data_IF_540288111084
#
_entry.id   IF_540288111084
#
_cell.length_a   1.000
_cell.length_b   1.000
_cell.length_c   1.000
_cell.angle_alpha   90.00
_cell.angle_beta   90.00
_cell.angle_gamma   90.00
#
_symmetry.space_group_name_H-M   'P 1'
#
loop_
_entity.id
_entity.type
_entity.pdbx_description
1 polymer ?
#
# COMPACT_ATOMS: atom_id res chain seq x y z
N UNK A 1 -28.25 27.20 -9.41
CA UNK A 1 -27.86 26.71 -8.12
C UNK A 1 -28.44 25.64 -8.29
N UNK A 2 -27.31 24.75 -8.89
CA UNK A 2 -27.78 23.33 -8.30
C UNK A 2 -27.93 22.53 -7.11
N UNK A 3 -29.21 22.16 -7.30
CA UNK A 3 -29.29 21.18 -5.95
C UNK A 3 -28.31 20.31 -5.88
N UNK A 4 -27.61 20.21 -4.73
CA UNK A 4 -26.74 18.60 -4.59
C UNK A 4 -27.68 17.66 -4.52
N UNK A 5 -28.03 16.84 -5.41
CA UNK A 5 -28.81 15.75 -5.17
C UNK A 5 -28.25 15.37 -4.53
N UNK A 6 -28.85 14.43 -3.25
CA UNK A 6 -28.32 13.22 -2.22
C UNK A 6 -28.65 11.86 -2.90
N UNK A 7 -27.49 11.10 -2.36
CA UNK A 7 -28.27 9.76 -3.36
C UNK A 7 -29.37 8.77 -2.30
N UNK A 8 -30.05 8.79 -3.14
CA UNK A 8 -31.40 7.65 -2.79
C UNK A 8 -31.84 7.13 -1.52
N UNK A 9 -30.18 6.47 -1.44
CA UNK A 9 -29.42 5.17 -0.07
C UNK A 9 -29.35 6.05 0.75
N UNK A 10 -29.02 7.11 1.07
CA UNK A 10 -29.00 8.18 2.16
C UNK A 10 -29.95 8.69 2.38
N UNK A 11 -31.12 8.86 1.37
CA UNK A 11 -32.06 9.34 1.70
C UNK A 11 -32.91 8.65 2.33
N UNK A 12 -33.05 6.93 2.44
CA UNK A 12 -33.96 5.91 2.77
C UNK A 12 -33.30 5.48 3.98
N UNK A 13 -31.98 5.88 4.56
CA UNK A 13 -31.46 5.46 5.50
C UNK A 13 -31.81 6.38 6.45
N UNK A 14 -31.21 7.49 6.02
CA UNK A 14 -32.19 9.09 7.11
C UNK A 14 -33.31 8.90 7.46
N UNK A 15 -34.19 8.28 6.59
CA UNK A 15 -35.76 8.03 6.98
C UNK A 15 -35.87 6.76 7.82
N UNK A 16 -34.66 5.85 8.23
CA UNK A 16 -35.23 4.69 8.90
C UNK A 16 -35.08 4.81 10.29
N UNK A 17 -35.90 4.07 11.21
CA UNK A 17 -35.00 4.38 12.96
C UNK A 17 -33.83 3.71 13.35
N UNK A 18 -32.83 3.37 12.35
CA UNK A 18 -31.14 3.25 12.94
C UNK A 18 -30.47 3.94 12.50
N UNK A 19 -31.31 5.44 12.07
CA UNK A 19 -30.17 6.61 11.57
C UNK A 19 -30.50 7.62 12.55
N UNK A 20 -29.21 8.33 13.07
CA UNK A 20 -29.16 8.89 14.24
C UNK A 20 -29.70 10.98 13.51
N UNK A 21 -29.23 10.46 11.92
CA UNK A 21 -29.41 11.72 11.29
C UNK A 21 -30.79 12.15 10.72
N UNK A 22 -31.38 13.74 11.12
CA UNK A 22 -33.12 13.93 10.65
C UNK A 22 -32.59 14.63 9.26
N UNK A 23 -31.43 14.82 8.43
CA UNK A 23 -31.75 15.47 7.53
C UNK A 23 -30.87 15.26 6.73
N UNK A 24 -31.00 14.54 5.11
CA UNK A 24 -30.28 13.76 4.27
C UNK A 24 -29.04 14.85 3.88
N UNK A 25 -29.15 16.08 3.33
CA UNK A 25 -28.92 16.88 3.14
C UNK A 25 -27.45 17.23 3.96
N UNK A 26 -27.74 17.68 5.32
CA UNK A 26 -26.88 17.76 6.58
C UNK A 26 -26.19 16.66 6.79
N UNK A 27 -26.53 15.86 6.86
CA UNK A 27 -25.65 14.48 7.10
C UNK A 27 -24.69 14.12 5.91
N UNK A 28 -24.78 14.34 4.81
CA UNK A 28 -23.95 14.48 3.52
C UNK A 28 -23.12 14.97 3.26
N UNK A 29 -23.02 16.84 4.10
CA UNK A 29 -22.40 17.70 4.25
C UNK A 29 -21.21 16.96 5.08
N UNK A 30 -21.93 16.52 6.74
CA UNK A 30 -20.81 16.54 7.47
C UNK A 30 -20.14 14.81 7.22
N UNK A 31 -21.11 13.96 6.68
CA UNK A 31 -19.62 12.93 6.33
C UNK A 31 -18.80 13.60 4.96
N UNK A 32 -18.95 14.07 3.86
CA UNK A 32 -17.99 14.80 3.39
C UNK A 32 -17.21 15.81 4.26
N UNK A 33 -17.25 16.35 5.27
CA UNK A 33 -16.47 17.20 6.25
C UNK A 33 -15.58 15.95 6.88
N UNK A 34 -16.14 15.04 7.55
CA UNK A 34 -15.68 13.79 7.74
C UNK A 34 -14.54 13.41 6.59
N UNK A 35 -15.06 12.74 5.80
CA UNK A 35 -13.67 12.39 4.67
C UNK A 35 -12.84 13.19 4.24
N UNK A 36 -13.00 14.89 4.53
CA UNK A 36 -11.53 15.99 4.35
C UNK A 36 -10.68 16.06 5.39
N UNK A 37 -11.60 15.32 6.52
CA UNK A 37 -10.59 15.69 7.52
C UNK A 37 -9.87 14.51 8.07
N UNK A 38 -10.09 13.01 7.81
CA UNK A 38 -9.80 11.82 8.16
C UNK A 38 -8.77 11.12 6.63
N UNK A 39 -9.61 11.52 5.60
CA UNK A 39 -9.25 10.13 4.21
C UNK A 39 -9.06 11.22 3.06
N UNK A 40 -8.09 12.26 3.70
CA UNK A 40 -7.81 12.91 2.80
C UNK A 40 -7.06 12.36 1.54
N UNK A 41 -7.74 13.05 0.62
CA UNK A 41 -7.39 11.76 -0.59
C UNK A 41 -6.21 11.89 -1.27
N UNK A 42 -4.68 12.92 -0.77
CA UNK A 42 -3.66 12.92 -1.30
C UNK A 42 -3.04 11.75 -0.94
N UNK A 43 -2.97 12.06 0.70
CA UNK A 43 -2.67 11.18 1.45
C UNK A 43 -2.82 9.40 1.16
N UNK A 44 -4.32 9.28 1.14
CA UNK A 44 -4.77 7.75 0.89
C UNK A 44 -4.34 7.41 -0.50
N UNK A 45 -4.31 8.17 -1.71
CA UNK A 45 -3.70 7.84 -2.76
C UNK A 45 -2.19 7.52 -2.57
N UNK A 46 -1.18 8.68 -1.85
CA UNK A 46 -0.22 7.75 -1.14
C UNK A 46 0.16 6.63 -0.61
N UNK A 47 -0.53 6.67 0.38
CA UNK A 47 -0.47 4.86 0.71
C UNK A 47 -1.21 4.39 0.15
N UNK A 48 -2.12 4.03 -0.76
CA UNK A 48 -2.41 3.37 -2.03
C UNK A 48 -1.65 2.34 -2.52
N UNK A 49 -0.73 3.58 -2.94
CA UNK A 49 0.75 3.25 -3.58
C UNK A 49 1.78 2.27 -3.16
N UNK A 50 1.55 2.84 -1.82
CA UNK A 50 2.93 2.02 -1.09
C UNK A 50 1.90 0.52 -1.19
N UNK A 51 0.85 0.35 -0.56
CA UNK A 51 0.28 -0.84 -0.13
C UNK A 51 0.38 -1.40 -1.63
N UNK A 52 0.05 -0.99 -2.10
CA UNK A 52 0.08 -1.52 -4.10
C UNK A 52 1.85 -2.34 -4.54
N UNK A 53 2.70 -1.99 -4.02
CA UNK A 53 4.24 -2.61 -3.81
C UNK A 53 4.07 -3.52 -2.80
N UNK A 54 3.49 -3.90 -1.94
CA UNK A 54 3.32 -4.90 -1.26
C UNK A 54 2.25 -5.37 -1.54
N UNK A 55 0.99 -5.42 -2.24
CA UNK A 55 0.31 -6.53 -2.50
C UNK A 55 0.62 -7.38 -3.83
N UNK A 56 1.46 -8.29 -3.95
CA UNK A 56 1.98 -9.07 -4.76
C UNK A 56 2.97 -10.44 -4.10
N UNK A 57 2.63 -11.10 -4.57
CA UNK A 57 3.05 -12.46 -3.42
C UNK A 57 4.77 -12.61 -3.50
N UNK A 58 5.24 -12.46 -4.69
CA UNK A 58 6.86 -12.56 -5.24
C UNK A 58 7.16 -11.14 -4.68
N UNK A 59 6.93 -9.91 -4.68
CA UNK A 59 7.60 -8.78 -4.01
C UNK A 59 7.47 -9.36 -2.43
N UNK A 60 6.40 -9.75 -2.13
CA UNK A 60 6.18 -10.00 0.06
C UNK A 60 7.78 -11.41 -0.15
N UNK A 61 7.98 -12.18 -0.86
CA UNK A 61 8.93 -13.43 -0.62
C UNK A 61 10.11 -12.64 -0.95
N UNK A 62 9.93 -11.52 -1.93
CA UNK A 62 11.65 -11.03 -1.90
C UNK A 62 12.06 -10.38 -0.93
N UNK A 63 10.68 -9.00 -0.48
CA UNK A 63 11.29 -8.79 0.85
C UNK A 63 11.63 -9.84 1.75
N UNK A 64 10.93 -11.05 1.83
CA UNK A 64 11.32 -11.69 3.31
C UNK A 64 12.74 -12.71 3.00
N UNK A 65 13.31 -12.43 2.00
CA UNK A 65 14.51 -13.10 1.44
C UNK A 65 15.55 -12.12 1.89
N UNK A 66 15.10 -10.79 1.35
CA UNK A 66 15.86 -9.69 1.57
C UNK A 66 16.32 -9.40 3.45
N UNK A 67 15.31 -9.81 3.89
CA UNK A 67 15.74 -9.45 5.61
C UNK A 67 16.39 -10.46 6.25
N UNK A 68 16.87 -11.53 5.73
CA UNK A 68 17.94 -12.83 6.12
C UNK A 68 19.33 -12.16 5.79
N UNK A 69 19.54 -11.70 4.31
CA UNK A 69 20.77 -11.24 3.72
C UNK A 69 20.62 -10.75 2.30
N UNK A 70 21.18 -9.47 1.94
CA UNK A 70 21.72 -8.99 0.76
C UNK A 70 21.86 -9.72 -0.06
N UNK A 71 21.10 -10.05 -1.39
CA UNK A 71 21.02 -10.77 -2.47
C UNK A 71 21.03 -9.66 -3.68
N UNK A 72 21.99 -10.21 -4.58
CA UNK A 72 21.85 -10.37 -6.36
C UNK A 72 20.73 -10.72 -6.96
N UNK A 73 20.62 -9.96 -7.94
CA UNK A 73 18.80 -10.21 -8.83
C UNK A 73 19.23 -11.79 -9.03
N UNK A 74 20.46 -12.51 -10.12
CA UNK A 74 20.51 -13.91 -10.02
C UNK A 74 20.00 -14.35 -8.95
N UNK A 75 20.22 -14.76 -7.95
CA UNK A 75 20.10 -15.35 -6.47
C UNK A 75 18.41 -15.66 -6.52
N UNK A 76 17.92 -14.24 -6.47
CA UNK A 76 16.32 -13.30 -6.58
C UNK A 76 15.60 -14.89 -7.29
N UNK A 77 16.02 -14.55 -8.74
CA UNK A 77 15.68 -15.43 -9.76
C UNK A 77 15.91 -17.11 -9.33
N UNK A 78 16.58 -17.13 -8.98
CA UNK A 78 16.95 -18.99 -8.41
C UNK A 78 16.16 -19.48 -7.25
N UNK A 79 15.93 -18.48 -6.18
CA UNK A 79 15.65 -18.67 -5.16
C UNK A 79 13.67 -18.67 -5.06
N UNK A 80 12.96 -17.85 -6.07
CA UNK A 80 12.06 -17.22 -6.65
C UNK A 80 11.16 -18.09 -7.93
N UNK A 81 11.85 -18.95 -8.50
CA UNK A 81 11.87 -19.52 -10.10
C UNK A 81 10.99 -18.83 -10.83
N UNK A 82 12.05 -16.95 -11.13
CA UNK A 82 11.60 -16.25 -11.62
C UNK A 82 12.49 -15.86 -13.07
N UNK A 83 11.89 -14.99 -14.22
CA UNK A 83 13.00 -14.82 -14.97
C UNK A 83 13.71 -13.16 -14.52
N UNK A 84 14.38 -12.96 -15.04
CA UNK A 84 15.63 -11.90 -15.03
C UNK A 84 14.56 -10.38 -15.27
N UNK A 85 13.55 -9.97 -16.43
CA UNK A 85 12.57 -9.39 -16.61
C UNK A 85 11.57 -9.16 -15.58
N UNK A 86 11.06 -10.02 -15.07
CA UNK A 86 10.00 -10.31 -13.46
C UNK A 86 10.80 -9.68 -12.28
N UNK A 87 12.29 -10.33 -11.80
CA UNK A 87 13.09 -10.34 -11.20
C UNK A 87 12.63 -8.77 -10.92
N UNK A 88 13.34 -7.71 -11.95
CA UNK A 88 14.34 -6.80 -12.05
C UNK A 88 12.84 -5.53 -11.74
N UNK A 89 11.85 -5.69 -12.43
CA UNK A 89 10.24 -5.51 -12.44
C UNK A 89 9.71 -5.04 -10.90
N UNK A 90 9.84 -6.37 -10.38
CA UNK A 90 9.55 -6.41 -9.18
C UNK A 90 10.70 -5.28 -8.04
N UNK A 91 11.74 -5.78 -8.22
CA UNK A 91 12.94 -4.93 -7.54
C UNK A 91 12.73 -3.16 -7.93
N UNK A 92 12.86 -2.98 -8.65
CA UNK A 92 12.22 -1.50 -9.24
C UNK A 92 10.75 -1.48 -8.30
N UNK A 93 9.66 -1.87 -8.45
CA UNK A 93 8.49 -1.24 -7.88
C UNK A 93 9.45 -1.12 -6.63
N UNK A 94 9.94 -2.12 -5.48
CA UNK A 94 9.99 -2.18 -4.48
C UNK A 94 11.21 -0.85 -4.07
N UNK A 95 12.34 -0.88 -5.11
CA UNK A 95 13.43 0.11 -5.23
C UNK A 95 12.85 1.39 -4.90
N UNK A 96 11.37 1.74 -6.15
CA UNK A 96 10.76 3.06 -5.99
C UNK A 96 9.77 4.04 -5.02
N UNK A 97 9.66 2.51 -4.07
CA UNK A 97 9.08 2.67 -2.76
C UNK A 97 9.86 2.73 -1.40
N UNK A 98 11.23 2.73 -1.32
CA UNK A 98 11.67 3.21 -0.41
C UNK A 98 12.13 2.05 0.34
N UNK A 99 11.59 0.40 0.08
CA UNK A 99 11.37 -0.24 0.24
C UNK A 99 12.42 -1.73 1.06
N UNK A 100 13.47 -1.06 -0.17
CA UNK A 100 14.52 -2.00 -0.66
C UNK A 100 15.72 -0.92 -1.10
N UNK A 101 17.01 -0.78 -0.55
CA UNK A 101 18.03 -0.09 -1.60
C UNK A 101 18.92 -0.99 -2.28
N UNK A 102 19.61 -0.89 -3.44
CA UNK A 102 20.58 -1.08 -3.91
C UNK A 102 21.85 -0.56 -4.04
N UNK A 103 22.57 -1.87 -4.10
CA UNK A 103 24.30 -1.59 -3.65
C UNK A 103 25.20 -2.10 -5.38
N UNK A 104 25.82 -1.36 -5.88
CA UNK A 104 26.67 -1.90 -6.74
C UNK A 104 27.65 -2.45 -6.21
N UNK A 105 28.21 -3.74 -6.96
CA UNK A 105 29.30 -4.39 -6.38
C UNK A 105 30.18 -4.85 -7.91
N UNK A 106 31.20 -4.40 -8.60
CA UNK A 106 31.74 -4.62 -10.01
C UNK A 106 30.54 -4.45 -10.95
N UNK A 107 30.34 -5.62 -11.64
CA UNK A 107 29.14 -5.57 -12.57
C UNK A 107 28.04 -6.12 -12.13
N UNK A 108 27.61 -6.70 -10.62
CA UNK A 108 26.35 -7.35 -9.88
C UNK A 108 26.04 -5.85 -9.08
N UNK A 109 24.97 -6.16 -8.81
CA UNK A 109 24.01 -5.16 -8.11
C UNK A 109 23.32 -6.41 -7.30
N UNK A 110 23.37 -6.01 -5.90
CA UNK A 110 22.64 -6.34 -4.54
C UNK A 110 21.65 -5.53 -3.92
N UNK A 111 20.91 -6.28 -3.69
CA UNK A 111 19.36 -5.48 -3.12
C UNK A 111 19.63 -5.56 -1.55
N UNK A 112 18.94 -5.09 -0.53
CA UNK A 112 18.76 -4.91 0.79
C UNK A 112 17.22 -4.13 1.30
N UNK A 113 16.53 -4.61 2.49
CA UNK A 113 15.97 -3.80 3.12
C UNK A 113 16.55 -2.59 3.20
N UNK A 114 15.63 -1.39 2.83
CA UNK A 114 16.22 0.38 3.04
C UNK A 114 16.06 0.61 4.54
N UNK A 115 14.80 0.65 5.18
CA UNK A 115 14.98 0.83 6.72
C UNK A 115 14.67 -0.41 7.46
N UNK A 116 15.12 -0.20 8.67
CA UNK A 116 15.04 -1.48 9.89
C UNK A 116 13.52 -1.20 10.95
N UNK A 117 13.06 0.00 10.31
CA UNK A 117 12.01 0.04 10.72
C UNK A 117 10.35 -0.63 9.85
N UNK A 118 10.75 -0.95 8.32
CA UNK A 118 9.85 -1.83 8.05
C UNK A 118 10.25 -3.07 8.03
N UNK A 119 11.11 -3.67 8.77
CA UNK A 119 11.41 -4.76 9.37
C UNK A 119 10.20 -5.00 10.89
N UNK A 120 9.94 -3.96 11.93
CA UNK A 120 9.20 -3.83 12.79
C UNK A 120 8.11 -3.81 12.20
N UNK A 121 7.72 -2.83 11.61
CA UNK A 121 6.38 -2.87 11.46
C UNK A 121 6.17 -3.69 10.25
N UNK A 122 6.72 -5.01 9.42
CA UNK A 122 6.30 -6.25 9.06
C UNK A 122 5.94 -7.11 10.23
N UNK A 123 6.82 -7.07 11.42
CA UNK A 123 7.12 -8.02 12.43
C UNK A 123 5.38 -7.39 12.99
N UNK A 124 5.19 -6.11 13.33
CA UNK A 124 4.08 -5.80 14.38
C UNK A 124 2.60 -6.30 13.49
N UNK A 125 3.22 -6.92 11.98
CA UNK A 125 2.15 -7.13 11.36
C UNK A 125 1.50 -8.51 11.24
N UNK A 126 2.28 -9.74 11.67
CA UNK A 126 2.53 -10.91 12.19
C UNK A 126 2.86 -11.40 10.71
N UNK A 127 3.98 -10.44 9.58
CA UNK A 127 4.27 -10.81 8.42
C UNK A 127 5.63 -11.69 8.41
N UNK A 128 6.57 -11.03 9.73
CA UNK A 128 7.84 -11.57 9.75
C UNK A 128 7.21 -12.79 10.88
N UNK A 129 8.30 -13.26 11.21
CA UNK A 129 8.40 -14.23 12.64
C UNK A 129 9.95 -13.94 13.37
#
# INVERSE_FOLDING_TARGET
MSRFKVDERLERLVSSPICPAEDASKYAKELKGLADKVAEKSLAKRESRFFKALADENRIRMIKLLTMREMCVCELMVALDLTQPTTSHHLNILERKGLIKKRKEGKWSYYSIADSKLIEGLRDLGLLK
#
